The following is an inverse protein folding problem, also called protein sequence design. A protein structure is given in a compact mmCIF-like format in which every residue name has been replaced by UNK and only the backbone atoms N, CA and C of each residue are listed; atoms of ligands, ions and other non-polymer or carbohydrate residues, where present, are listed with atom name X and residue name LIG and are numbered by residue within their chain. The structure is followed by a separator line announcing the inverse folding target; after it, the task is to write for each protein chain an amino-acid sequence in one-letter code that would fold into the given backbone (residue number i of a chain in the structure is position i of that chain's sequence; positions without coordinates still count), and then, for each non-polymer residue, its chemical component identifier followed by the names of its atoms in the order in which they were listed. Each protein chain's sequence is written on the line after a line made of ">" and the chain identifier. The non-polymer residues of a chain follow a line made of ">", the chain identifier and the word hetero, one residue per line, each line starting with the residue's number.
data_IF_686084393416
#
_entry.id   IF_686084393416
#
_cell.length_a   1.000
_cell.length_b   1.000
_cell.length_c   1.000
_cell.angle_alpha   90.00
_cell.angle_beta   90.00
_cell.angle_gamma   90.00
#
_symmetry.space_group_name_H-M   'P 1'
#
loop_
_entity.id
_entity.type
_entity.pdbx_description
1 polymer ?
#
# COMPACT_ATOMS: atom_id res chain seq x y z
N UNK A 1 0.72 -9.73 -3.28
CA UNK A 1 0.62 -11.22 -3.47
C UNK A 1 1.16 -12.38 -1.77
N UNK A 2 2.18 -11.98 -1.26
CA UNK A 2 2.24 -12.71 -0.34
C UNK A 2 0.99 -13.21 0.60
N UNK A 3 0.59 -11.74 1.14
CA UNK A 3 -0.88 -11.83 1.27
C UNK A 3 -1.58 -12.43 1.44
N UNK A 4 -2.03 -12.47 -0.05
CA UNK A 4 -3.28 -13.09 -0.55
C UNK A 4 -2.77 -14.61 -0.94
N UNK A 5 -1.96 -14.69 -1.48
CA UNK A 5 -1.71 -16.07 -1.57
C UNK A 5 -1.37 -17.15 -0.54
N UNK A 6 -0.84 -16.49 1.25
CA UNK A 6 -1.06 -16.92 2.10
C UNK A 6 -2.39 -17.47 2.67
N UNK A 7 -3.47 -16.29 2.45
CA UNK A 7 -4.82 -16.80 2.36
C UNK A 7 -5.38 -17.51 1.95
N UNK A 8 -5.14 -17.65 0.02
CA UNK A 8 -5.69 -18.79 -0.59
C UNK A 8 -4.85 -19.69 0.06
N UNK A 9 -3.79 -20.22 0.42
CA UNK A 9 -3.30 -21.43 0.86
C UNK A 9 -3.78 -22.13 2.09
N UNK A 10 -4.49 -21.13 2.65
CA UNK A 10 -5.01 -21.89 4.43
C UNK A 10 -6.66 -21.35 3.69
N UNK A 11 -6.95 -21.72 2.59
CA UNK A 11 -8.85 -21.40 2.06
C UNK A 11 -9.18 -22.90 1.82
N UNK A 12 -10.61 -22.69 1.14
CA UNK A 12 -11.58 -23.72 0.36
C UNK A 12 -11.42 -23.50 -1.16
N UNK A 13 -10.63 -22.75 -1.28
CA UNK A 13 -10.48 -22.09 -2.91
C UNK A 13 -10.04 -23.45 -3.58
N UNK A 14 -10.83 -23.56 -4.78
CA UNK A 14 -10.24 -24.65 -5.84
C UNK A 14 -9.36 -24.34 -6.95
N UNK A 15 -9.65 -23.02 -7.07
CA UNK A 15 -8.59 -22.01 -8.04
C UNK A 15 -7.23 -21.51 -8.13
N UNK A 16 -6.27 -21.51 -9.09
CA UNK A 16 -5.15 -20.72 -9.01
C UNK A 16 -5.96 -19.09 -8.34
N UNK A 17 -5.33 -18.32 -7.64
CA UNK A 17 -5.14 -16.85 -7.63
C UNK A 17 -4.07 -15.85 -8.20
N UNK A 18 -4.63 -14.91 -9.06
CA UNK A 18 -3.73 -13.90 -9.97
C UNK A 18 -4.33 -12.87 -9.46
N UNK A 19 -3.10 -12.37 -8.45
CA UNK A 19 -3.45 -11.22 -7.73
C UNK A 19 -2.95 -9.82 -8.40
N UNK A 20 -3.49 -8.79 -8.60
CA UNK A 20 -2.99 -7.47 -9.23
C UNK A 20 -3.64 -6.12 -8.23
N UNK A 21 -2.58 -5.28 -8.27
CA UNK A 21 -2.86 -4.11 -7.53
C UNK A 21 -2.90 -3.40 -9.09
N UNK A 22 -4.01 -2.14 -8.44
CA UNK A 22 -4.68 -0.92 -9.42
C UNK A 22 -4.30 0.00 -9.10
N UNK A 23 -3.51 1.25 -9.87
CA UNK A 23 -3.34 2.65 -9.29
C UNK A 23 -4.63 3.01 -9.65
N UNK A 24 -5.35 3.30 -8.28
CA UNK A 24 -6.07 4.31 -8.33
C UNK A 24 -6.55 4.88 -6.76
N UNK A 25 -6.65 5.94 -6.71
CA UNK A 25 -7.39 6.40 -5.31
C UNK A 25 -8.69 5.57 -4.61
N UNK A 26 -9.55 5.21 -5.65
CA UNK A 26 -10.31 4.27 -4.81
C UNK A 26 -10.29 3.27 -3.81
N UNK A 27 -10.87 3.25 -2.84
CA UNK A 27 -10.65 2.39 -1.79
C UNK A 27 -11.64 1.23 -2.28
N UNK A 28 -10.94 -0.11 -3.41
CA UNK A 28 -12.17 -1.28 -3.53
C UNK A 28 -11.29 -2.71 -3.95
N UNK A 29 -11.83 -3.57 -3.41
CA UNK A 29 -10.92 -4.73 -4.09
C UNK A 29 -11.98 -5.41 -4.85
N UNK A 30 -11.57 -6.79 -5.69
CA UNK A 30 -12.62 -7.72 -6.22
C UNK A 30 -12.38 -8.75 -6.97
N UNK A 31 -12.68 -9.97 -6.61
CA UNK A 31 -12.71 -11.19 -7.04
C UNK A 31 -12.93 -11.81 -8.50
N UNK A 32 -12.67 -11.71 -9.40
CA UNK A 32 -13.77 -12.60 -10.33
C UNK A 32 -13.84 -13.93 -10.55
N UNK A 33 -14.78 -14.90 -10.61
CA UNK A 33 -14.59 -16.28 -11.13
C UNK A 33 -13.80 -16.03 -11.73
N UNK A 34 -12.57 -17.94 -11.40
CA UNK A 34 -11.34 -18.24 -11.69
C UNK A 34 -10.65 -17.81 -11.08
N UNK A 35 -10.53 -16.89 -9.93
CA UNK A 35 -9.07 -16.60 -9.53
C UNK A 35 -8.20 -15.18 -9.43
N UNK A 36 -9.09 -14.29 -10.69
CA UNK A 36 -8.25 -13.30 -10.79
C UNK A 36 -9.09 -11.89 -9.87
N UNK A 37 -7.86 -11.26 -9.01
CA UNK A 37 -8.28 -10.54 -7.76
C UNK A 37 -7.67 -9.27 -7.65
N UNK A 38 -8.71 -8.09 -8.00
CA UNK A 38 -7.46 -6.81 -7.84
C UNK A 38 -8.07 -6.13 -6.69
N UNK A 39 -6.90 -5.05 -6.57
CA UNK A 39 -6.64 -4.64 -4.99
C UNK A 39 -6.62 -2.83 -6.10
N UNK A 40 -7.20 -2.36 -5.38
CA UNK A 40 -6.43 -1.06 -5.26
C UNK A 40 -5.93 -0.49 -4.33
N UNK A 41 -4.86 0.58 -5.02
CA UNK A 41 -3.68 1.40 -4.07
C UNK A 41 -4.76 1.89 -3.12
N UNK A 42 -5.68 2.66 -3.10
CA UNK A 42 -6.66 3.31 -2.36
C UNK A 42 -7.00 2.22 -1.00
N UNK A 43 -7.39 0.88 -0.95
CA UNK A 43 -7.86 0.54 -0.49
C UNK A 43 -6.22 0.17 0.25
N UNK A 44 -5.16 -0.54 0.02
CA UNK A 44 -3.99 -0.38 0.66
C UNK A 44 -3.49 0.34 1.60
N UNK A 45 -3.83 2.12 1.10
CA UNK A 45 -3.12 3.12 1.72
C UNK A 45 -4.25 3.24 3.08
N UNK A 46 -5.54 2.94 2.86
CA UNK A 46 -6.48 3.01 3.93
C UNK A 46 -6.27 1.77 5.13
N UNK A 47 -5.99 0.29 4.64
CA UNK A 47 -5.63 -0.31 6.08
C UNK A 47 -4.40 0.70 6.47
N UNK A 48 -4.31 0.68 8.21
CA UNK A 48 -3.70 0.81 9.39
C UNK A 48 -2.64 0.10 9.36
N UNK A 49 -2.34 -1.25 8.98
CA UNK A 49 -1.52 -2.81 9.41
C UNK A 49 -2.25 -3.96 7.95
N UNK A 50 -1.34 -5.02 8.04
CA UNK A 50 -1.41 -5.94 7.15
C UNK A 50 -2.97 -6.65 7.49
N UNK A 51 -3.25 -7.10 8.75
CA UNK A 51 -3.82 -7.56 8.91
C UNK A 51 -5.64 -6.98 8.61
N UNK A 52 -5.64 -5.55 8.98
CA UNK A 52 -7.01 -5.01 7.75
C UNK A 52 -7.15 -5.22 6.56
N UNK A 53 -5.80 -4.51 5.65
CA UNK A 53 -6.09 -5.61 4.35
C UNK A 53 -6.12 -6.74 4.05
N UNK A 54 -5.63 -7.86 4.85
CA UNK A 54 -5.88 -9.12 5.04
C UNK A 54 -7.13 -9.48 4.94
N UNK A 55 -7.94 -8.74 5.95
CA UNK A 55 -9.60 -8.86 6.51
C UNK A 55 -10.41 -8.96 5.24
N UNK A 56 -10.19 -7.68 4.41
CA UNK A 56 -10.53 -7.59 3.08
C UNK A 56 -10.40 -8.46 1.92
N UNK A 57 -9.27 -9.28 1.97
CA UNK A 57 -8.40 -9.94 1.34
C UNK A 57 -8.88 -11.26 1.04
N UNK A 58 -9.64 -11.87 2.80
CA UNK A 58 -10.15 -13.16 3.18
C UNK A 58 -11.28 -13.28 2.82
N UNK A 59 -12.10 -11.76 2.58
CA UNK A 59 -13.55 -11.76 2.46
C UNK A 59 -13.81 -12.23 0.70
N UNK A 60 -12.35 -11.23 -0.02
CA UNK A 60 -12.79 -11.66 -1.41
C UNK A 60 -12.98 -13.02 -2.01
N UNK A 61 -11.61 -13.67 -1.41
CA UNK A 61 -11.33 -14.81 -1.68
C UNK A 61 -12.46 -15.51 -1.28
N UNK A 62 -13.66 -15.61 0.17
CA UNK A 62 -14.55 -16.38 0.67
C UNK A 62 -15.28 -16.06 -0.86
N UNK A 63 -16.15 -15.09 -1.04
CA UNK A 63 -16.89 -14.89 -2.69
C UNK A 63 -16.33 -15.78 -3.51
N UNK A 64 -14.94 -16.21 -3.74
CA UNK A 64 -14.90 -16.86 -4.90
C UNK A 64 -14.68 -18.20 -4.81
N UNK A 65 -14.31 -19.05 -3.42
CA UNK A 65 -14.23 -20.37 -3.04
C UNK A 65 -15.79 -20.80 -2.73
N UNK A 66 -16.80 -19.54 -2.54
CA UNK A 66 -18.26 -20.48 -2.11
C UNK A 66 -18.62 -20.08 -3.36
N UNK A 67 -18.45 -19.69 -4.38
CA UNK A 67 -18.56 -19.49 -5.75
C UNK A 67 -20.11 -18.31 -5.93
N UNK A 68 -20.12 -17.71 -5.04
CA UNK A 68 -21.10 -16.54 -4.85
C UNK A 68 -21.24 -15.87 -5.96
N UNK A 69 -20.33 -15.12 -6.80
CA UNK A 69 -20.42 -14.89 -8.26
C UNK A 69 -21.19 -15.72 -8.95
N UNK A 70 -21.02 -16.88 -9.12
CA UNK A 70 -21.88 -17.52 -10.06
C UNK A 70 -23.33 -18.25 -10.01
N UNK A 71 -23.78 -18.28 -8.66
CA UNK A 71 -24.92 -18.37 -7.99
C UNK A 71 -25.33 -17.23 -8.02
N UNK A 72 -24.94 -16.02 -8.23
CA UNK A 72 -25.75 -14.89 -8.23
C UNK A 72 -26.03 -14.35 -9.68
N UNK A 73 -25.11 -15.18 -10.67
CA UNK A 73 -24.96 -15.05 -12.57
C UNK A 73 -26.03 -16.31 -12.69
N UNK A 74 -25.93 -17.29 -11.53
CA UNK A 74 -27.03 -18.13 -12.12
C UNK A 74 -28.71 -17.14 -12.34
N UNK A 75 -28.54 -15.96 -11.84
CA UNK A 75 -29.79 -15.25 -12.08
C UNK A 75 -29.71 -13.92 -13.32
N UNK A 76 -28.18 -13.82 -13.61
CA UNK A 76 -27.99 -13.22 -14.35
C UNK A 76 -27.32 -13.65 -15.88
N UNK A 77 -28.23 -13.61 -17.21
CA UNK A 77 -28.15 -14.21 -18.38
C UNK A 77 -26.93 -14.58 -18.94
N UNK A 78 -26.91 -15.93 -19.35
CA UNK A 78 -25.16 -16.50 -20.20
C UNK A 78 -24.33 -15.10 -20.93
N UNK A 79 -24.96 -13.92 -21.23
CA UNK A 79 -24.87 -12.72 -22.25
C UNK A 79 -23.72 -11.57 -21.26
N UNK A 80 -23.69 -11.97 -19.40
CA UNK A 80 -22.43 -11.99 -18.80
C UNK A 80 -21.22 -12.54 -18.63
N UNK A 81 -21.31 -13.82 -19.25
CA UNK A 81 -20.10 -14.54 -19.36
C UNK A 81 -19.11 -14.06 -20.30
N UNK A 82 -19.35 -13.44 -21.43
CA UNK A 82 -18.92 -13.27 -22.78
C UNK A 82 -18.39 -11.75 -22.53
N UNK A 83 -18.70 -10.94 -22.12
CA UNK A 83 -17.67 -9.85 -21.52
C UNK A 83 -16.88 -10.26 -20.36
N UNK A 84 -17.12 -10.86 -18.94
CA UNK A 84 -16.46 -11.78 -18.26
C UNK A 84 -14.53 -12.66 -19.11
N UNK A 85 -15.10 -13.06 -19.73
CA UNK A 85 -14.18 -14.43 -20.40
C UNK A 85 -12.95 -13.35 -21.73
N UNK A 86 -13.58 -12.20 -22.14
CA UNK A 86 -13.09 -11.18 -22.61
C UNK A 86 -12.17 -10.04 -21.65
N UNK A 87 -12.58 -9.93 -20.55
CA UNK A 87 -11.63 -9.84 -19.72
C UNK A 87 -10.23 -10.70 -19.35
N UNK A 88 -11.16 -12.03 -18.82
CA UNK A 88 -9.66 -13.02 -18.13
C UNK A 88 -9.13 -13.15 -19.42
N UNK A 89 -9.82 -13.11 -21.03
CA UNK A 89 -8.37 -14.12 -21.56
C UNK A 89 -8.64 -12.90 -23.02
N UNK A 90 -8.49 -11.64 -22.82
CA UNK A 90 -8.54 -10.60 -24.07
C UNK A 90 -7.05 -9.96 -24.02
N UNK A 91 -6.48 -10.49 -23.96
CA UNK A 91 -4.86 -10.23 -24.29
C UNK A 91 -4.72 -8.58 -23.73
N UNK A 92 -3.81 -7.89 -24.37
CA UNK A 92 -3.74 -6.44 -24.38
C UNK A 92 -4.26 -5.46 -23.92
N UNK A 93 -5.57 -6.09 -24.72
CA UNK A 93 -7.17 -4.79 -24.81
C UNK A 93 -7.03 -4.86 -23.01
N UNK A 94 -6.88 -5.54 -22.50
CA UNK A 94 -7.32 -5.57 -20.62
C UNK A 94 -6.41 -4.21 -20.00
N UNK A 95 -4.98 -3.50 -20.61
CA UNK A 95 -4.42 -2.40 -20.43
C UNK A 95 -5.70 -1.52 -20.62
N UNK A 96 -6.50 -1.09 -21.61
CA UNK A 96 -7.42 -0.18 -22.23
C UNK A 96 -8.27 0.18 -21.35
N UNK A 97 -9.34 -1.19 -21.18
CA UNK A 97 -10.78 -1.52 -20.64
C UNK A 97 -10.28 -0.78 -19.06
N UNK A 98 -9.34 -1.56 -18.77
CA UNK A 98 -9.01 -1.27 -17.05
C UNK A 98 -8.45 0.44 -17.00
N UNK A 99 -7.77 0.92 -17.69
CA UNK A 99 -7.31 2.14 -17.59
C UNK A 99 -8.58 3.11 -17.86
N UNK A 100 -9.50 2.92 -18.82
CA UNK A 100 -10.80 3.76 -18.67
C UNK A 100 -12.20 3.49 -17.89
N UNK A 101 -12.12 2.77 -17.33
CA UNK A 101 -12.71 2.47 -16.08
C UNK A 101 -14.16 2.65 -16.28
N UNK A 102 -15.22 2.31 -17.40
CA UNK A 102 -16.34 2.37 -17.74
C UNK A 102 -17.41 1.15 -17.85
N UNK A 103 -16.17 0.91 -18.51
CA UNK A 103 -16.70 -0.88 -19.40
C UNK A 103 -16.90 -2.13 -18.48
N UNK A 104 -16.02 -2.49 -17.60
CA UNK A 104 -15.93 -3.77 -16.20
C UNK A 104 -16.63 -3.17 -15.43
N UNK A 105 -17.09 -2.10 -14.99
CA UNK A 105 -17.66 -1.93 -13.71
C UNK A 105 -19.16 -1.63 -13.52
N UNK A 106 -19.87 -1.54 -14.81
CA UNK A 106 -21.02 -1.53 -15.18
C UNK A 106 -20.89 -3.05 -14.59
N UNK A 107 -20.86 -4.14 -15.64
CA UNK A 107 -20.97 -5.41 -15.07
C UNK A 107 -20.72 -5.97 -13.66
N UNK A 108 -19.57 -5.44 -13.00
CA UNK A 108 -19.14 -5.70 -11.95
C UNK A 108 -20.36 -5.39 -10.57
N UNK A 109 -20.55 -3.29 -10.89
CA UNK A 109 -21.76 -3.12 -9.93
C UNK A 109 -22.97 -3.80 -9.91
N UNK A 110 -23.56 -4.67 -11.16
CA UNK A 110 -24.66 -6.18 -10.61
C UNK A 110 -24.06 -7.09 -10.18
N UNK A 111 -22.93 -7.15 -9.74
CA UNK A 111 -22.64 -8.36 -8.67
C UNK A 111 -22.92 -8.24 -7.38
N UNK A 112 -24.39 -7.78 -7.26
CA UNK A 112 -24.83 -7.32 -5.68
C UNK A 112 -25.16 -8.81 -5.23
N UNK A 113 -24.53 -8.92 -4.14
CA UNK A 113 -24.12 -10.15 -3.22
C UNK A 113 -25.19 -10.02 -2.07
N UNK A 114 -26.20 -11.47 -2.13
CA UNK A 114 -26.74 -11.47 -1.13
C UNK A 114 -26.57 -10.87 0.34
N UNK A 115 -27.55 -10.71 0.89
CA UNK A 115 -27.03 -10.73 2.66
C UNK A 115 -26.42 -12.14 2.92
N UNK A 116 -27.12 -13.27 2.48
CA UNK A 116 -26.52 -14.61 3.41
C UNK A 116 -25.14 -14.91 2.70
N UNK A 117 -24.66 -14.51 1.31
CA UNK A 117 -23.43 -14.90 0.68
C UNK A 117 -22.42 -13.58 1.41
N UNK A 118 -22.88 -12.47 2.19
CA UNK A 118 -22.08 -11.61 2.55
C UNK A 118 -21.95 -12.16 3.97
N UNK A 119 -22.76 -13.09 4.92
CA UNK A 119 -22.78 -13.56 6.25
C UNK A 119 -21.73 -14.71 5.96
N UNK A 120 -22.19 -15.74 4.94
CA UNK A 120 -21.38 -16.71 4.53
C UNK A 120 -19.84 -16.04 4.50
N UNK A 121 -19.67 -14.87 3.29
CA UNK A 121 -18.35 -14.48 3.08
C UNK A 121 -17.50 -14.19 4.52
N UNK A 122 -18.53 -13.39 5.45
CA UNK A 122 -17.53 -13.13 6.50
C UNK A 122 -17.33 -14.05 7.19
N UNK A 123 -18.08 -15.46 7.73
CA UNK A 123 -17.39 -16.33 8.84
C UNK A 123 -16.51 -17.44 8.12
N UNK A 124 -16.49 -17.18 6.76
CA UNK A 124 -15.18 -18.33 5.98
C UNK A 124 -14.51 -17.46 6.01
N UNK A 125 -14.19 -15.82 5.62
CA UNK A 125 -13.22 -15.00 5.60
C UNK A 125 -12.47 -14.88 7.14
N UNK A 126 -13.21 -14.97 8.45
CA UNK A 126 -12.57 -15.20 9.90
C UNK A 126 -11.91 -16.70 9.95
N UNK A 127 -12.46 -17.59 9.50
CA UNK A 127 -12.03 -18.64 9.42
C UNK A 127 -10.58 -18.63 8.49
N UNK A 128 -10.40 -18.34 7.33
CA UNK A 128 -9.05 -18.30 6.57
C UNK A 128 -8.00 -17.18 7.47
N UNK A 129 -8.17 -16.03 7.51
CA UNK A 129 -7.69 -15.31 8.69
C UNK A 129 -6.98 -16.01 9.37
N UNK A 130 -7.75 -16.62 10.74
CA UNK A 130 -7.04 -17.25 11.46
C UNK A 130 -6.46 -18.63 11.27
N UNK A 131 -7.03 -19.45 10.42
CA UNK A 131 -5.81 -20.33 9.81
C UNK A 131 -4.36 -19.87 8.82
N UNK A 132 -4.17 -18.56 8.21
CA UNK A 132 -3.59 -17.93 7.99
C UNK A 132 -2.56 -17.15 8.98
N UNK A 133 -2.87 -17.39 9.97
CA UNK A 133 -2.14 -16.92 11.70
C UNK A 133 -2.41 -15.25 11.66
N UNK A 134 -3.30 -14.67 10.99
CA UNK A 134 -3.46 -13.86 10.92
C UNK A 134 -4.51 -12.68 12.13
N UNK A 135 -4.17 -11.92 12.51
CA UNK A 135 -5.36 -11.98 13.57
C UNK A 135 -6.75 -11.58 13.14
N UNK A 136 -7.71 -12.46 13.23
CA UNK A 136 -8.84 -12.46 12.61
C UNK A 136 -9.63 -11.25 13.11
N UNK A 137 -9.60 -10.45 14.24
CA UNK A 137 -10.37 -8.93 14.49
C UNK A 137 -9.76 -7.92 12.91
N UNK A 138 -8.88 -7.94 12.71
CA UNK A 138 -8.20 -7.25 11.07
C UNK A 138 -9.44 -6.66 10.67
N UNK A 139 -10.21 -7.98 10.27
CA UNK A 139 -11.35 -7.59 9.30
C UNK A 139 -12.74 -6.60 9.69
N UNK A 140 -12.74 -6.78 10.96
CA UNK A 140 -13.95 -6.28 11.44
C UNK A 140 -13.39 -4.65 11.96
N UNK A 141 -12.29 -4.58 12.34
CA UNK A 141 -11.88 -3.56 12.30
C UNK A 141 -11.43 -2.42 11.06
N UNK A 142 -10.81 -3.42 10.11
CA UNK A 142 -11.56 -2.48 8.59
C UNK A 142 -13.33 -2.10 7.69
N UNK A 143 -13.36 -2.76 8.51
CA UNK A 143 -15.19 -2.49 7.85
C UNK A 143 -15.56 -1.77 8.75
N UNK A 144 -15.56 -1.45 10.09
CA UNK A 144 -15.89 0.14 10.76
C UNK A 144 -15.36 0.93 10.58
N UNK A 145 -14.05 0.88 10.00
CA UNK A 145 -12.91 2.04 9.66
C UNK A 145 -13.81 2.72 8.28
N UNK A 146 -13.94 1.78 7.48
CA UNK A 146 -14.47 1.87 6.02
C UNK A 146 -15.63 2.59 6.19
N UNK A 147 -17.05 1.84 6.73
CA UNK A 147 -18.04 2.26 7.19
C UNK A 147 -17.84 3.99 7.59
N UNK A 148 -17.04 4.24 8.74
CA UNK A 148 -16.68 5.08 9.55
C UNK A 148 -16.30 6.66 8.44
N UNK A 149 -15.18 6.51 7.37
CA UNK A 149 -15.20 7.02 6.49
C UNK A 149 -16.51 7.46 5.47
N UNK A 150 -16.72 6.68 4.71
CA UNK A 150 -17.91 6.51 4.57
C UNK A 150 -19.51 7.49 4.91
N UNK A 151 -19.26 7.49 6.18
CA UNK A 151 -19.97 8.42 7.18
C UNK A 151 -19.61 10.19 7.11
N UNK A 152 -18.25 9.99 6.92
CA UNK A 152 -17.77 11.13 6.92
C UNK A 152 -17.86 12.06 5.51
N UNK A 153 -17.47 11.22 4.59
CA UNK A 153 -17.37 11.61 3.77
C UNK A 153 -18.33 10.65 2.10
N UNK A 154 -19.90 10.61 2.57
CA UNK A 154 -20.21 9.53 1.71
C UNK A 154 -19.65 9.84 0.51
N UNK A 155 -19.68 8.21 0.13
CA UNK A 155 -18.82 7.98 -1.75
C UNK A 155 -17.51 8.08 -1.47
N UNK A 156 -16.95 7.98 -0.70
CA UNK A 156 -15.32 7.56 -0.47
C UNK A 156 -15.01 6.26 -0.51
N UNK A 157 -16.29 5.36 -0.11
CA UNK A 157 -16.53 3.93 -0.35
C UNK A 157 -17.04 3.51 -1.15
N UNK A 158 -18.08 4.24 -1.72
CA UNK A 158 -18.99 3.78 -3.06
C UNK A 158 -18.76 2.58 -3.61
N UNK A 159 -17.58 2.40 -4.33
CA UNK A 159 -17.49 1.03 -4.99
C UNK A 159 -17.94 -0.28 -4.20
N UNK A 160 -16.87 -0.68 -2.99
CA UNK A 160 -16.92 -1.59 -2.26
C UNK A 160 -18.48 -1.84 -1.50
N UNK A 161 -19.22 -0.45 -1.27
CA UNK A 161 -20.61 -0.81 -0.99
C UNK A 161 -21.28 -0.95 -1.87
N UNK A 162 -20.86 -1.07 -3.40
CA UNK A 162 -21.85 -1.29 -4.08
C UNK A 162 -22.04 -2.74 -4.70
N UNK A 163 -21.04 -3.50 -4.54
CA UNK A 163 -21.08 -4.68 -4.65
C UNK A 163 -21.14 -6.13 -2.76
N UNK A 164 -20.71 -5.10 -1.97
CA UNK A 164 -21.06 -5.55 -0.38
C UNK A 164 -21.70 -4.67 0.57
N UNK A 165 -23.09 -4.63 0.19
CA UNK A 165 -23.61 -3.63 1.33
C UNK A 165 -23.37 -3.90 2.63
N UNK A 166 -23.05 -2.30 3.50
CA UNK A 166 -22.66 -2.45 4.84
C UNK A 166 -23.87 -3.46 5.69
N UNK A 167 -23.16 -4.37 6.48
CA UNK A 167 -23.96 -4.66 7.97
C UNK A 167 -23.68 -4.55 8.89
N UNK A 168 -24.46 -3.95 9.51
CA UNK A 168 -24.46 -3.20 10.70
C UNK A 168 -24.24 -3.83 11.93
N UNK A 169 -24.47 -5.49 11.84
CA UNK A 169 -24.31 -6.20 12.75
C UNK A 169 -22.59 -7.08 12.38
N UNK A 170 -22.28 -6.95 11.53
CA UNK A 170 -20.88 -7.90 10.74
C UNK A 170 -19.50 -7.93 11.99
N UNK A 171 -19.73 -6.98 12.65
CA UNK A 171 -18.34 -6.55 13.37
C UNK A 171 -18.89 -7.50 15.04
N UNK A 172 -20.22 -7.70 15.18
CA UNK A 172 -20.67 -8.38 15.95
C UNK A 172 -20.54 -9.78 16.08
N UNK A 173 -20.92 -10.29 15.20
CA UNK A 173 -20.90 -11.57 13.96
C UNK A 173 -19.66 -11.98 14.55
N UNK A 174 -18.51 -11.41 13.66
CA UNK A 174 -17.31 -11.80 13.77
C UNK A 174 -16.44 -12.02 14.92
N UNK A 175 -16.64 -10.90 15.55
CA UNK A 175 -16.18 -11.16 17.14
C UNK A 175 -16.68 -12.64 17.92
N UNK A 176 -17.84 -12.53 17.66
CA UNK A 176 -18.57 -13.47 18.47
C UNK A 176 -18.18 -15.22 17.82
N UNK A 177 -17.24 -15.20 16.65
CA UNK A 177 -16.72 -15.99 16.36
C UNK A 177 -15.58 -16.41 16.25
N UNK A 178 -14.53 -15.27 16.47
CA UNK A 178 -13.08 -15.35 17.14
C UNK A 178 -13.12 -15.72 18.23
N UNK A 179 -14.10 -15.34 19.08
CA UNK A 179 -14.07 -15.78 20.21
C UNK A 179 -14.25 -17.45 20.80
N UNK A 180 -14.72 -18.19 19.21
CA UNK A 180 -14.68 -19.51 19.27
C UNK A 180 -13.62 -20.54 19.08
N UNK A 181 -12.68 -19.71 18.46
CA UNK A 181 -11.56 -19.94 17.83
C UNK A 181 -10.30 -20.27 19.37
N UNK A 182 -9.48 -21.50 18.89
CA UNK A 182 -8.51 -21.78 20.35
C UNK A 182 -7.17 -20.28 20.59
N UNK A 183 -7.19 -20.10 21.70
CA UNK A 183 -6.08 -18.95 21.61
C UNK A 183 -5.04 -19.39 21.10
N UNK A 184 -4.32 -18.12 20.63
CA UNK A 184 -2.86 -18.15 19.90
C UNK A 184 -1.48 -17.62 20.89
N UNK A 185 -1.01 -17.54 20.35
CA UNK A 185 0.16 -17.06 21.50
C UNK A 185 0.73 -15.47 21.08
N UNK A 186 0.43 -15.85 19.51
CA UNK A 186 0.76 -14.59 18.49
C UNK A 186 -0.36 -14.66 16.99
N UNK A 187 -0.30 -13.59 16.66
CA UNK A 187 -0.71 -12.86 15.34
C UNK A 187 -0.28 -11.92 14.93
N UNK A 188 -0.10 -12.72 13.50
CA UNK A 188 0.31 -11.37 12.15
C UNK A 188 -0.73 -10.31 12.39
N UNK A 189 -0.12 -9.30 13.63
CA UNK A 189 -0.90 -7.44 12.78
C UNK A 189 -0.39 -7.23 11.74
N UNK A 190 0.83 -6.96 11.53
CA UNK A 190 1.66 -6.23 10.71
C UNK A 190 3.01 -6.73 10.73
N UNK A 191 3.17 -6.38 9.52
CA UNK A 191 4.78 -6.75 8.60
C UNK A 191 5.55 -5.16 8.42
N UNK A 192 6.79 -5.42 9.03
CA UNK A 192 7.88 -4.15 8.06
C UNK A 192 7.92 -4.05 6.16
N UNK A 193 7.42 -5.40 5.52
CA UNK A 193 7.32 -5.07 3.98
C UNK A 193 5.82 -4.17 4.12
N UNK A 194 4.70 -4.52 4.74
CA UNK A 194 3.44 -3.89 4.80
C UNK A 194 3.74 -2.24 4.56
N UNK A 195 4.24 -2.19 5.75
CA UNK A 195 4.96 -0.66 6.06
C UNK A 195 5.69 -0.05 5.15
N UNK A 196 6.79 -0.95 4.35
CA UNK A 196 7.28 -0.12 3.32
C UNK A 196 6.92 -0.30 2.12
N UNK A 197 5.57 -1.01 1.52
CA UNK A 197 4.73 -1.39 0.55
C UNK A 197 3.90 0.20 0.46
N UNK A 198 3.39 0.42 1.84
CA UNK A 198 2.13 1.82 2.04
C UNK A 198 3.06 3.15 2.01
N UNK A 199 4.33 3.18 2.28
CA UNK A 199 5.12 4.69 2.03
C UNK A 199 5.68 4.66 0.46
N UNK A 200 6.12 3.54 0.02
CA UNK A 200 6.02 3.27 -1.01
C UNK A 200 4.77 4.07 -2.26
N UNK A 201 3.63 3.90 -1.77
CA UNK A 201 2.44 3.60 -2.56
C UNK A 201 2.63 5.06 -2.08
N UNK A 202 2.45 5.95 -0.43
CA UNK A 202 2.17 6.91 -0.48
C UNK A 202 3.15 8.27 -1.24
N UNK A 203 4.54 7.62 -1.23
CA UNK A 203 5.35 8.86 -2.58
C UNK A 203 4.88 8.50 -3.30
N UNK A 204 4.59 7.83 -4.27
CA UNK A 204 3.88 7.52 -5.97
C UNK A 204 2.76 8.58 -5.77
N UNK A 205 1.93 8.49 -4.54
CA UNK A 205 0.52 9.36 -4.97
C UNK A 205 1.04 10.76 -4.97
N UNK A 206 1.72 11.59 -3.53
CA UNK A 206 2.29 12.28 -3.34
C UNK A 206 2.49 12.78 -4.76
N UNK A 207 3.45 12.69 -4.87
CA UNK A 207 4.67 12.42 -6.62
C UNK A 207 3.44 12.68 -7.43
N UNK A 208 2.52 12.11 -7.59
CA UNK A 208 1.22 12.14 -8.61
C UNK A 208 0.67 13.35 -8.40
N UNK A 209 0.13 13.85 -7.22
CA UNK A 209 -0.58 15.13 -6.98
C UNK A 209 0.32 15.86 -7.37
N UNK A 210 1.27 16.46 -6.61
CA UNK A 210 2.49 17.45 -6.66
C UNK A 210 2.46 17.61 -8.33
N UNK A 211 2.29 16.56 -9.14
CA UNK A 211 2.63 16.61 -10.89
C UNK A 211 1.51 17.21 -11.32
N UNK A 212 0.10 16.75 -10.95
CA UNK A 212 -1.13 17.47 -11.05
C UNK A 212 -1.63 18.74 -10.83
N UNK A 213 -0.58 19.45 -9.63
CA UNK A 213 -0.80 21.21 -8.78
C UNK A 213 0.28 21.49 -10.24
N UNK A 214 0.99 21.35 -10.31
CA UNK A 214 1.95 21.81 -11.08
C UNK A 214 1.79 22.08 -13.09
N UNK A 215 0.59 21.14 -13.57
CA UNK A 215 -0.27 21.16 -14.34
C UNK A 215 -0.98 22.37 -14.08
N UNK A 216 -1.90 22.17 -13.40
CA UNK A 216 -3.16 23.41 -12.87
C UNK A 216 -3.05 24.74 -12.73
N UNK A 217 -1.82 25.03 -12.52
CA UNK A 217 -0.86 26.45 -11.86
C UNK A 217 -0.10 26.65 -12.80
N UNK A 218 0.03 27.06 -14.31
CA UNK A 218 0.98 27.58 -15.05
C UNK A 218 1.96 28.11 -14.76
N UNK A 219 1.26 29.51 -13.93
CA UNK A 219 2.24 30.38 -13.81
C UNK A 219 3.21 30.67 -12.49
N UNK A 220 3.52 29.37 -11.67
CA UNK A 220 4.17 29.90 -10.74
C UNK A 220 5.24 28.72 -10.32
N UNK A 221 5.76 28.28 -11.10
CA UNK A 221 6.54 27.31 -11.40
C UNK A 221 7.53 27.10 -12.16
N UNK A 222 8.06 28.26 -12.76
CA UNK A 222 9.74 28.31 -13.10
C UNK A 222 10.49 28.59 -12.51
N UNK A 223 11.42 27.80 -11.80
CA UNK A 223 12.82 28.05 -10.92
C UNK A 223 13.57 28.99 -11.66
N UNK A 224 13.36 30.21 -11.30
CA UNK A 224 13.86 31.24 -11.74
C UNK A 224 15.25 31.50 -10.26
N UNK A 225 16.30 31.27 -11.22
CA UNK A 225 17.46 31.57 -10.26
C UNK A 225 17.56 33.51 -10.02
N UNK A 226 17.19 33.58 -8.69
CA UNK A 226 17.40 34.91 -8.44
C UNK A 226 19.22 35.51 -8.51
N UNK A 227 19.22 36.31 -9.79
CA UNK A 227 20.42 36.80 -9.68
C UNK A 227 20.56 37.75 -8.53
N UNK A 228 21.40 38.04 -7.48
CA UNK A 228 21.82 38.76 -6.95
C UNK A 228 22.11 40.27 -7.63
N UNK A 229 20.84 40.85 -7.78
CA UNK A 229 20.88 42.35 -8.11
C UNK A 229 21.94 43.00 -7.43
N UNK A 230 23.50 44.03 -7.52
CA UNK A 230 23.48 44.58 -6.87
C UNK A 230 23.16 45.75 -6.66
N UNK A 231 22.95 45.97 -5.40
CA UNK A 231 22.52 47.13 -4.66
C UNK A 231 23.38 48.59 -5.54
N UNK A 232 22.42 49.46 -6.23
CA UNK A 232 23.16 50.69 -7.04
C UNK A 232 22.39 51.58 -6.00
N UNK A 233 23.11 52.73 -5.58
CA UNK A 233 22.90 53.58 -5.16
C UNK A 233 21.68 54.39 -4.72
N UNK A 234 21.03 54.84 -3.68
CA UNK A 234 19.88 55.92 -3.57
C UNK A 234 20.26 57.30 -3.33
N UNK A 235 20.41 58.04 -3.94
CA UNK A 235 20.89 59.70 -3.66
C UNK A 235 19.82 59.86 -2.83
N UNK A 236 20.10 60.49 -1.63
CA UNK A 236 19.30 61.67 -0.87
C UNK A 236 20.21 62.62 -0.37
N UNK A 237 19.58 63.39 -0.88
CA UNK A 237 20.05 65.05 -0.14
C UNK A 237 19.22 65.84 0.73
N UNK A 238 20.16 65.79 1.72
CA UNK A 238 19.64 66.35 3.25
C UNK A 238 20.51 66.64 4.14
N UNK A 239 21.47 67.79 3.99
CA UNK A 239 21.48 68.60 4.81
C UNK A 239 22.20 68.28 6.56
N UNK A 240 22.98 68.16 6.78
CA UNK A 240 23.59 69.12 8.34
C UNK A 240 24.26 68.20 9.05
N UNK A 241 26.23 68.73 9.24
CA UNK A 241 26.70 69.04 10.53
C UNK A 241 27.84 67.88 11.20
N UNK A 242 28.67 67.48 11.20
CA UNK A 242 29.37 68.13 11.56
C UNK A 242 31.26 67.10 11.33
N UNK A 243 32.00 67.46 10.74
CA UNK A 243 33.32 67.36 11.57
C UNK A 243 34.07 66.09 11.31
N UNK A 244 35.15 66.09 10.89
CA UNK A 244 36.66 65.52 11.22
C UNK A 244 37.25 64.08 10.26
N UNK A 245 37.80 64.24 9.62
CA UNK A 245 39.06 63.45 9.45
C UNK A 245 39.56 61.96 8.64
N UNK A 246 40.32 62.44 7.65
CA UNK A 246 40.77 61.71 6.84
C UNK A 246 41.78 60.64 7.20
N UNK A 247 41.40 59.47 6.22
CA UNK A 247 42.22 59.16 5.20
C UNK A 247 42.21 57.92 4.54
N UNK A 248 42.44 57.44 3.41
CA UNK A 248 43.07 56.74 2.24
C UNK A 248 42.69 55.46 2.31
N UNK A 249 42.16 55.26 0.96
CA UNK A 249 42.29 54.47 -0.04
C UNK A 249 43.41 52.73 0.08
N UNK A 250 42.35 51.96 -0.49
CA UNK A 250 43.15 50.89 -1.40
C UNK A 250 42.50 49.53 -1.61
N UNK A 251 42.25 49.52 -2.87
CA UNK A 251 41.46 48.30 -3.66
C UNK A 251 42.71 47.20 -3.75
N UNK A 252 41.81 46.05 -3.81
CA UNK A 252 42.19 44.42 -3.97
C UNK A 252 41.55 43.52 -3.52
N UNK A 253 41.04 42.11 -4.58
CA UNK A 253 40.32 40.92 -4.61
C UNK A 253 40.87 40.42 -3.60
N UNK A 254 40.36 39.38 -2.40
CA UNK A 254 40.82 38.81 -1.49
C UNK A 254 41.55 37.62 -2.34
N UNK A 255 42.94 36.91 -1.98
CA UNK A 255 43.64 35.61 -2.50
C UNK A 255 42.93 34.70 -0.94
N UNK A 256 42.72 33.31 -1.93
CA UNK A 256 42.43 32.11 -1.30
C UNK A 256 43.93 31.47 -0.96
N UNK A 257 43.73 31.22 0.48
CA UNK A 257 44.88 30.56 1.03
C UNK A 257 44.77 28.98 1.04
N UNK A 258 45.88 28.44 0.24
CA UNK A 258 46.43 27.12 -0.02
C UNK A 258 47.01 26.75 1.24
N UNK A 259 46.58 25.29 2.28
CA UNK A 259 47.48 24.74 3.11
C UNK A 259 48.13 23.82 2.26
N UNK A 260 49.35 23.92 2.60
CA UNK A 260 50.41 22.62 2.06
C UNK A 260 51.27 22.60 3.52
N UNK A 261 51.65 21.36 3.26
CA UNK A 261 51.96 20.17 4.89
C UNK A 261 53.51 20.78 5.19
N UNK A 262 54.04 20.16 6.80
CA UNK A 262 54.78 19.06 6.73
C UNK A 262 55.57 19.55 8.15
N UNK A 263 56.69 18.15 8.67
CA UNK A 263 56.02 17.14 9.49
C UNK A 263 57.24 16.95 10.68
N UNK A 264 56.58 15.85 11.42
CA UNK A 264 58.27 15.21 12.49
C UNK A 264 57.07 14.36 13.35
N UNK A 265 57.14 12.70 12.94
CA UNK A 265 58.54 12.01 12.84
C UNK A 265 58.45 11.34 14.74
N UNK A 266 58.47 10.43 15.13
CA UNK A 266 58.55 8.88 14.20
C UNK A 266 58.43 7.90 15.80
N UNK A 267 57.18 6.94 15.26
CA UNK A 267 58.14 5.61 15.75
C UNK A 267 56.67 4.25 15.12
N UNK A 268 57.74 3.33 15.12
CA UNK A 268 57.53 1.99 14.21
C UNK A 268 56.54 0.93 15.83
N UNK A 269 56.12 0.39 14.68
CA UNK A 269 56.06 -1.25 14.53
C UNK A 269 55.20 -1.67 14.26
N UNK A 270 54.90 -2.39 13.07
CA UNK A 270 54.30 -3.79 13.11
C UNK A 270 53.22 -4.70 13.41
N UNK A 271 52.25 -5.15 12.47
CA UNK A 271 52.36 -6.53 12.47
C UNK A 271 50.75 -7.00 12.54
N UNK A 272 50.45 -7.96 11.69
CA UNK A 272 49.36 -8.87 11.59
C UNK A 272 47.29 -9.02 11.09
N UNK A 273 47.65 -9.02 10.19
CA UNK A 273 46.69 -9.70 9.74
C UNK A 273 45.29 -10.57 10.85
N UNK A 274 44.21 -10.52 10.93
CA UNK A 274 43.49 -11.65 10.49
C UNK A 274 41.94 -10.95 9.93
N UNK A 275 41.04 -11.81 9.31
CA UNK A 275 40.75 -12.65 9.27
C UNK A 275 39.61 -13.57 9.45
N UNK A 276 38.57 -12.84 9.83
CA UNK A 276 37.20 -13.70 10.60
C UNK A 276 36.24 -14.41 9.70
N UNK A 277 36.28 -15.58 9.28
CA UNK A 277 34.94 -15.98 8.49
C UNK A 277 34.30 -16.96 9.81
N UNK A 278 32.84 -16.95 9.48
CA UNK A 278 32.26 -16.73 10.56
C UNK A 278 31.94 -18.92 10.58
N UNK A 279 31.36 -18.71 11.88
CA UNK A 279 31.06 -20.40 12.32
C UNK A 279 30.13 -21.43 11.71
N UNK A 280 30.12 -22.42 11.01
CA UNK A 280 29.58 -23.65 10.25
C UNK A 280 28.85 -24.32 11.12
N UNK A 281 27.34 -24.13 11.23
CA UNK A 281 26.89 -25.30 11.96
C UNK A 281 26.82 -26.45 11.53
N UNK A 282 27.23 -27.36 12.60
CA UNK A 282 27.14 -28.59 12.16
C UNK A 282 25.36 -29.42 12.06
N UNK A 283 24.90 -30.34 11.36
CA UNK A 283 23.40 -31.06 11.77
C UNK A 283 23.22 -31.84 12.37
N UNK A 284 21.71 -31.22 13.33
CA UNK A 284 21.89 -32.48 14.30
C UNK A 284 21.16 -33.90 13.32
N UNK A 285 20.76 -35.03 13.98
CA UNK A 285 20.43 -36.39 13.75
C UNK A 285 19.06 -36.09 13.78
N UNK A 286 18.57 -36.59 12.76
CA UNK A 286 17.02 -37.27 12.58
C UNK A 286 16.20 -38.14 13.06
N UNK A 287 15.41 -38.36 14.44
CA UNK A 287 14.82 -38.98 15.28
C UNK A 287 14.10 -40.36 14.16
N UNK A 288 14.41 -41.24 14.67
CA UNK A 288 13.78 -42.91 13.85
C UNK A 288 12.25 -43.30 14.44
N UNK A 289 11.72 -43.44 13.59
CA UNK A 289 10.22 -43.72 13.61
C UNK A 289 9.75 -44.60 14.85
N UNK A 290 9.21 -44.92 15.59
CA UNK A 290 8.21 -45.66 16.21
C UNK A 290 7.28 -46.05 15.52
N UNK A 291 7.19 -48.13 15.83
CA UNK A 291 6.28 -48.93 15.12
C UNK A 291 4.85 -48.23 15.89
N UNK A 292 4.17 -48.48 14.96
CA UNK A 292 2.73 -49.01 15.61
C UNK A 292 2.29 -50.12 16.34
N UNK A 293 1.38 -50.03 17.33
CA UNK A 293 0.14 -50.92 17.62
C UNK A 293 -1.35 -50.36 18.06
#
# INVERSE_FOLDING_TARGET
>A
NRVGQNIVLHSDAKVPFTIKVIDTDEVNAFALPGGYFFVNRGLILAADNEAELAGVMAHEIAHVAARHAMENSGKASAMNYGALAGIIFGGPILSNVLYNGGGILTGLAQLKFSRGAEEEADRLGVQYLYAAGYDPTGMSTMFEKLAAQNKKKPGAVAKLFSTHPENLNRRDTTLALVARFPERDEYVISTSEFQRVKEHLMKITNAKAGVVADYDNPDDSRPTLKKRQPDVAGDDSGLGSDSGGSSTTNDGPPKLKKRDSTPSGDDSSSSSTNGGKPPTLKPQPSPSPTPHE
#
